data_IF_103517118279
#
_entry.id   IF_103517118279
#
_cell.length_a   1.000
_cell.length_b   1.000
_cell.length_c   1.000
_cell.angle_alpha   90.00
_cell.angle_beta   90.00
_cell.angle_gamma   90.00
#
_symmetry.space_group_name_H-M   'P 1'
#
loop_
_entity.id
_entity.type
_entity.pdbx_description
1 polymer ?
#
# COMPACT_ATOMS: atom_id res chain seq x y z
N UNK A 1 -22.69 -7.76 4.93
CA UNK A 1 -21.88 -6.74 5.23
C UNK A 1 -21.90 -7.04 6.92
N UNK A 2 -20.68 -6.57 7.30
CA UNK A 2 -20.25 -6.81 9.26
C UNK A 2 -20.65 -6.09 9.23
N UNK A 3 -21.52 -6.17 10.74
CA UNK A 3 -22.14 -6.00 11.85
C UNK A 3 -20.65 -5.79 12.73
N UNK A 4 -20.28 -4.53 12.56
CA UNK A 4 -19.24 -4.23 13.74
C UNK A 4 -18.95 -3.87 14.91
N UNK A 5 -19.80 -5.19 16.24
CA UNK A 5 -20.49 -4.65 17.68
C UNK A 5 -19.18 -3.77 18.12
N UNK A 6 -19.41 -2.37 18.28
CA UNK A 6 -18.04 -1.37 19.23
C UNK A 6 -18.97 -1.92 20.49
N UNK A 7 -17.93 -2.22 21.28
CA UNK A 7 -17.84 -2.63 22.68
C UNK A 7 -17.67 -1.51 23.24
N UNK A 8 -18.72 -0.35 23.49
CA UNK A 8 -18.27 0.47 24.32
C UNK A 8 -17.52 0.49 25.26
N UNK A 9 -16.26 0.22 25.67
CA UNK A 9 -15.98 0.16 27.08
C UNK A 9 -16.73 1.38 28.56
N UNK A 10 -17.43 1.11 29.18
CA UNK A 10 -18.32 1.78 30.31
C UNK A 10 -17.27 3.28 30.31
N UNK A 11 -17.45 4.03 29.40
CA UNK A 11 -16.86 5.45 29.69
C UNK A 11 -18.35 6.28 30.32
N UNK A 12 -18.58 6.50 31.24
CA UNK A 12 -18.82 7.26 32.43
C UNK A 12 -18.07 8.65 31.94
N UNK A 13 -18.93 9.18 30.68
CA UNK A 13 -19.13 10.84 31.12
C UNK A 13 -19.82 11.72 32.21
N UNK A 14 -18.72 12.29 32.89
CA UNK A 14 -19.43 13.06 34.11
C UNK A 14 -20.21 13.79 33.52
N UNK A 15 -21.50 13.86 33.38
CA UNK A 15 -22.39 14.70 32.67
C UNK A 15 -23.51 15.93 33.83
N UNK A 16 -22.26 16.26 34.48
CA UNK A 16 -22.66 17.24 35.25
C UNK A 16 -22.91 18.44 35.90
N UNK A 17 -21.33 19.09 34.58
CA UNK A 17 -21.12 20.76 34.54
C UNK A 17 -21.41 21.40 33.36
N UNK A 18 -21.85 20.84 32.02
CA UNK A 18 -22.46 21.41 31.20
C UNK A 18 -23.48 21.48 30.59
N UNK A 19 -24.09 21.80 30.89
CA UNK A 19 -25.86 22.29 30.37
C UNK A 19 -25.96 22.47 28.15
N UNK A 20 -25.13 22.27 27.84
CA UNK A 20 -25.14 22.21 26.19
C UNK A 20 -25.95 21.77 25.40
N UNK A 21 -26.17 20.69 25.95
CA UNK A 21 -27.32 19.73 24.97
C UNK A 21 -28.67 19.40 25.58
N UNK A 22 -29.71 20.05 24.63
CA UNK A 22 -31.06 19.02 25.13
C UNK A 22 -30.78 18.12 26.38
N UNK A 23 -31.52 17.76 26.98
CA UNK A 23 -31.94 16.18 27.50
C UNK A 23 -32.38 15.71 26.93
N UNK A 24 -33.57 15.81 26.04
CA UNK A 24 -34.76 15.11 24.97
C UNK A 24 -33.56 14.30 23.88
N UNK A 25 -32.37 14.71 23.82
CA UNK A 25 -31.81 13.92 22.45
C UNK A 25 -31.05 12.51 23.36
N UNK A 26 -31.24 11.37 22.41
CA UNK A 26 -30.67 10.04 22.88
C UNK A 26 -29.03 10.33 22.48
N UNK A 27 -28.14 10.86 23.01
CA UNK A 27 -26.75 11.49 22.78
C UNK A 27 -25.96 10.59 22.68
N UNK A 28 -26.42 8.81 23.00
CA UNK A 28 -25.83 7.66 22.44
C UNK A 28 -25.86 7.86 20.99
N UNK A 29 -27.23 7.49 20.53
CA UNK A 29 -27.56 7.32 19.04
C UNK A 29 -26.64 8.84 18.15
N UNK A 30 -26.35 9.68 18.57
CA UNK A 30 -25.55 10.79 18.22
C UNK A 30 -24.27 10.40 17.55
N UNK A 31 -24.07 10.11 18.54
CA UNK A 31 -22.41 9.71 19.28
C UNK A 31 -22.30 8.83 17.92
N UNK A 32 -22.21 7.78 17.92
CA UNK A 32 -22.74 6.39 16.61
C UNK A 32 -22.84 6.76 15.34
N UNK A 33 -23.86 7.41 15.31
CA UNK A 33 -24.29 8.02 14.16
C UNK A 33 -22.88 9.41 13.44
N UNK A 34 -22.55 9.82 14.28
CA UNK A 34 -21.28 10.58 13.84
C UNK A 34 -20.10 9.86 13.44
N UNK A 35 -19.85 8.72 14.44
CA UNK A 35 -18.60 7.84 14.43
C UNK A 35 -19.00 7.10 13.08
N UNK A 36 -20.04 6.69 13.05
CA UNK A 36 -20.60 5.67 11.97
C UNK A 36 -20.10 6.71 10.14
N UNK A 37 -20.87 8.08 10.72
CA UNK A 37 -20.44 9.23 9.05
C UNK A 37 -19.21 9.16 8.92
N UNK A 38 -18.19 9.44 9.87
CA UNK A 38 -16.59 9.93 9.54
C UNK A 38 -16.42 8.42 9.52
N UNK A 39 -16.64 7.36 9.71
CA UNK A 39 -15.77 5.99 9.22
C UNK A 39 -16.44 5.99 7.49
N UNK A 40 -17.50 6.69 7.19
CA UNK A 40 -18.03 6.84 6.00
C UNK A 40 -17.17 7.86 5.20
N UNK A 41 -16.65 8.59 5.74
CA UNK A 41 -16.41 10.36 5.30
C UNK A 41 -15.04 9.77 4.78
N UNK A 42 -14.09 10.45 3.49
CA UNK A 42 -12.95 10.27 2.79
C UNK A 42 -11.81 10.44 4.23
N UNK A 43 -11.70 11.67 5.16
CA UNK A 43 -11.36 11.82 6.35
C UNK A 43 -11.26 9.91 7.30
N UNK A 44 -11.64 9.25 6.96
CA UNK A 44 -11.73 7.80 7.69
C UNK A 44 -10.04 7.26 6.60
N UNK A 45 -9.75 7.73 5.98
CA UNK A 45 -8.47 7.02 4.88
C UNK A 45 -7.51 7.33 6.31
N UNK A 46 -7.62 7.98 7.10
CA UNK A 46 -6.59 7.99 8.13
C UNK A 46 -6.55 7.05 9.51
N UNK A 47 -8.02 6.73 9.36
CA UNK A 47 -7.92 5.69 10.20
C UNK A 47 -8.13 4.17 9.84
N UNK A 48 -7.79 3.77 8.46
CA UNK A 48 -6.98 2.86 8.05
C UNK A 48 -5.47 3.26 7.18
N UNK A 49 -4.23 2.84 8.52
CA UNK A 49 -3.53 3.09 7.91
C UNK A 49 -2.68 2.09 6.85
N UNK A 50 -3.05 0.67 6.69
CA UNK A 50 -3.10 -0.09 5.76
C UNK A 50 -3.02 0.19 4.15
N UNK A 51 -4.51 0.70 3.86
CA UNK A 51 -4.93 1.41 2.88
C UNK A 51 -3.43 2.41 2.35
N UNK A 52 -3.81 3.28 3.19
CA UNK A 52 -2.83 4.69 2.93
C UNK A 52 -1.38 4.06 2.76
N UNK A 53 -1.03 3.02 3.31
CA UNK A 53 0.44 2.47 3.03
C UNK A 53 0.51 2.32 1.35
N UNK A 54 -0.71 1.41 1.14
CA UNK A 54 -0.32 1.00 -0.42
C UNK A 54 -0.73 1.75 -1.48
N UNK A 55 -1.28 2.86 -1.02
CA UNK A 55 -1.60 3.88 -1.85
C UNK A 55 -0.59 4.67 -2.23
N UNK A 56 -0.04 5.17 -0.87
CA UNK A 56 1.93 5.96 -0.79
C UNK A 56 2.62 5.16 -1.71
N UNK A 57 2.57 3.74 -1.78
CA UNK A 57 3.64 2.69 -2.12
C UNK A 57 3.07 2.79 -3.64
N UNK A 58 2.15 2.94 -4.20
CA UNK A 58 1.74 3.11 -5.68
C UNK A 58 1.94 4.22 -6.21
N UNK A 59 1.63 5.56 -5.67
CA UNK A 59 1.75 6.41 -6.04
C UNK A 59 3.49 6.83 -5.90
N UNK A 60 4.49 6.82 -5.00
CA UNK A 60 6.03 6.32 -5.20
C UNK A 60 6.15 6.04 -6.51
N UNK A 61 6.04 4.78 -6.74
CA UNK A 61 6.03 3.92 -7.64
C UNK A 61 5.99 4.98 -8.91
N UNK A 62 4.56 4.91 -9.27
CA UNK A 62 3.90 5.68 -10.59
C UNK A 62 4.96 7.11 -10.79
N UNK A 63 4.80 8.20 -9.62
CA UNK A 63 6.04 9.29 -9.72
C UNK A 63 7.47 8.97 -10.46
N UNK A 64 7.60 7.65 -10.25
CA UNK A 64 9.30 7.31 -10.11
C UNK A 64 9.36 6.71 -11.68
N UNK A 65 8.02 6.02 -12.07
CA UNK A 65 8.50 4.66 -13.85
C UNK A 65 9.08 5.84 -14.79
N UNK A 66 9.83 4.85 -15.09
CA UNK A 66 11.17 4.96 -16.17
C UNK A 66 11.82 6.22 -16.11
N UNK A 67 11.92 6.96 -15.20
CA UNK A 67 12.62 8.05 -14.23
C UNK A 67 13.73 7.34 -13.19
N UNK A 68 13.48 6.89 -12.50
CA UNK A 68 13.63 6.55 -11.49
C UNK A 68 13.99 4.74 -10.90
N UNK A 69 12.91 4.36 -11.49
CA UNK A 69 12.32 2.90 -11.18
C UNK A 69 13.04 2.48 -12.92
N UNK A 70 14.15 1.47 -12.92
CA UNK A 70 14.25 1.33 -14.35
C UNK A 70 13.66 -0.07 -14.89
N UNK A 71 14.04 -0.32 -15.85
CA UNK A 71 13.97 -2.23 -16.30
C UNK A 71 15.07 -2.80 -16.26
N UNK A 72 14.86 -3.61 -15.99
CA UNK A 72 15.79 -4.56 -15.13
C UNK A 72 16.66 -5.23 -16.27
N UNK A 73 16.25 -5.58 -17.96
CA UNK A 73 16.25 -5.59 -19.19
C UNK A 73 17.36 -4.14 -19.16
N UNK A 74 17.48 -3.35 -18.97
CA UNK A 74 17.79 -1.95 -19.65
C UNK A 74 19.30 -2.36 -19.74
N UNK A 75 19.84 -1.51 -21.20
CA UNK A 75 21.43 -1.82 -21.61
C UNK A 75 22.22 -0.68 -21.24
N UNK A 76 23.81 -1.30 -21.36
CA UNK A 76 24.76 -0.75 -21.18
C UNK A 76 24.37 0.73 -21.57
N UNK A 77 25.09 1.77 -21.03
CA UNK A 77 25.36 3.30 -21.39
C UNK A 77 23.90 4.25 -20.96
N UNK A 78 23.28 3.86 -20.24
CA UNK A 78 22.23 4.80 -19.83
C UNK A 78 22.11 4.41 -18.23
N UNK A 79 22.19 5.97 -17.37
CA UNK A 79 22.21 6.75 -16.62
C UNK A 79 21.65 6.14 -15.46
N UNK A 80 21.57 4.43 -14.85
CA UNK A 80 21.84 3.60 -13.57
C UNK A 80 21.98 4.40 -12.11
N UNK A 81 22.84 5.43 -12.37
CA UNK A 81 23.34 5.72 -11.07
C UNK A 81 22.45 6.43 -9.95
N UNK A 82 21.25 6.71 -10.30
CA UNK A 82 19.86 7.19 -10.16
C UNK A 82 18.99 6.76 -9.63
N UNK A 83 19.19 4.90 -9.72
CA UNK A 83 17.86 4.05 -9.74
C UNK A 83 17.50 3.75 -8.55
N UNK A 84 16.23 4.34 -7.85
CA UNK A 84 16.32 3.57 -6.67
C UNK A 84 15.11 2.45 -6.69
N UNK A 85 15.03 1.85 -7.75
CA UNK A 85 14.18 0.68 -8.11
C UNK A 85 14.18 0.16 -9.07
N UNK A 86 13.77 -1.22 -9.37
CA UNK A 86 13.89 -2.04 -10.93
C UNK A 86 12.21 -2.26 -11.10
N UNK A 87 12.18 -2.84 -12.32
CA UNK A 87 11.16 -3.74 -12.75
C UNK A 87 10.93 -4.58 -13.86
N UNK A 88 10.04 -5.32 -13.93
CA UNK A 88 10.21 -6.13 -15.18
C UNK A 88 8.60 -6.28 -15.46
N UNK A 89 8.38 -7.59 -16.09
CA UNK A 89 6.89 -7.94 -16.74
C UNK A 89 5.90 -8.23 -15.55
N UNK A 90 6.44 -8.82 -14.72
CA UNK A 90 5.59 -9.44 -13.05
C UNK A 90 5.52 -8.47 -12.17
N UNK A 91 6.95 -7.87 -11.72
CA UNK A 91 7.06 -7.12 -10.62
C UNK A 91 7.85 -5.85 -10.83
N UNK A 92 7.51 -5.12 -9.58
CA UNK A 92 8.40 -3.72 -9.01
C UNK A 92 9.81 -4.76 -8.14
N UNK A 93 11.05 -4.18 -8.08
CA UNK A 93 11.89 -5.03 -7.03
C UNK A 93 12.01 -3.03 -6.47
N UNK A 94 11.81 -2.87 -4.89
CA UNK A 94 12.16 -2.03 -4.33
C UNK A 94 13.10 -2.44 -3.36
N UNK A 95 14.63 -2.17 -3.71
CA UNK A 95 15.29 -1.79 -2.02
C UNK A 95 14.87 -1.61 -0.91
N UNK A 96 15.28 -2.66 0.15
CA UNK A 96 14.68 -2.23 2.13
C UNK A 96 15.30 -0.60 2.28
N UNK A 97 16.34 0.18 1.62
CA UNK A 97 16.04 1.09 1.92
C UNK A 97 15.01 2.01 1.35
N UNK A 98 14.72 2.26 0.62
CA UNK A 98 13.86 2.54 -0.23
C UNK A 98 12.16 2.82 0.53
N UNK A 99 12.40 1.53 0.66
CA UNK A 99 10.50 0.75 1.23
C UNK A 99 10.21 1.65 1.94
N UNK A 100 10.81 2.32 3.05
CA UNK A 100 10.34 3.44 4.07
C UNK A 100 9.45 4.67 3.62
N UNK A 101 10.60 5.45 2.71
CA UNK A 101 10.05 6.31 1.87
C UNK A 101 9.16 6.40 1.11
N UNK A 102 8.72 4.87 0.07
CA UNK A 102 7.80 4.45 -0.69
C UNK A 102 6.84 4.52 -0.05
N UNK A 103 6.51 4.08 1.14
CA UNK A 103 5.09 4.22 2.18
C UNK A 103 4.63 5.39 2.68
N UNK A 104 5.65 6.37 2.49
CA UNK A 104 5.63 7.69 3.08
C UNK A 104 5.62 8.15 4.29
N UNK A 105 6.96 7.13 5.30
CA UNK A 105 7.71 7.06 6.47
C UNK A 105 6.54 6.80 7.30
N UNK A 106 5.04 6.74 6.81
CA UNK A 106 3.61 6.24 7.46
C UNK A 106 3.94 4.87 8.75
N UNK A 107 4.83 4.01 8.51
CA UNK A 107 5.30 2.72 9.47
C UNK A 107 6.96 2.25 9.12
N UNK A 108 7.03 1.35 10.35
CA UNK A 108 8.26 0.72 9.96
C UNK A 108 8.33 -0.18 9.16
N UNK A 109 9.69 -0.79 8.87
CA UNK A 109 9.79 -1.68 7.85
C UNK A 109 8.76 -2.96 7.62
N UNK A 110 8.83 -3.40 9.37
CA UNK A 110 8.07 -4.55 9.83
C UNK A 110 7.07 -4.72 9.14
N UNK A 111 6.35 -3.70 9.91
CA UNK A 111 4.51 -3.36 9.74
C UNK A 111 4.20 -3.07 8.20
N UNK A 112 4.81 -2.39 7.41
CA UNK A 112 4.90 -2.54 6.01
C UNK A 112 5.27 -3.67 5.23
N UNK A 113 5.89 -4.92 5.75
CA UNK A 113 6.39 -6.44 5.15
C UNK A 113 5.18 -7.15 5.40
N UNK A 114 4.58 -6.66 6.67
CA UNK A 114 3.21 -7.31 7.17
C UNK A 114 2.20 -7.28 6.18
N UNK A 115 1.66 -6.15 6.24
CA UNK A 115 1.01 -5.52 5.47
C UNK A 115 1.45 -5.77 3.89
N UNK A 116 2.19 -5.66 3.53
CA UNK A 116 2.41 -6.08 2.01
C UNK A 116 2.31 -7.89 1.69
N UNK A 117 2.85 -8.85 2.94
CA UNK A 117 2.44 -10.36 2.51
C UNK A 117 0.68 -10.90 3.08
N UNK A 118 -0.15 -9.91 4.04
CA UNK A 118 -1.15 -10.09 4.21
C UNK A 118 -2.21 -9.20 2.73
N UNK A 119 -1.83 -8.83 2.46
CA UNK A 119 -2.74 -8.25 1.09
C UNK A 119 -2.19 -8.76 -0.02
N UNK A 120 -0.93 -10.04 -0.02
CA UNK A 120 -1.13 -10.65 -1.29
C UNK A 120 -0.16 -9.71 -2.01
N UNK A 121 0.56 -8.69 -1.50
CA UNK A 121 1.31 -8.33 -2.79
C UNK A 121 2.44 -8.19 -3.37
N UNK A 122 3.07 -9.78 -2.51
CA UNK A 122 4.21 -9.72 -2.56
C UNK A 122 4.62 -10.61 -3.98
N UNK A 123 4.87 -10.38 -5.26
CA UNK A 123 5.65 -11.48 -5.86
C UNK A 123 6.37 -13.02 -6.02
N UNK A 124 6.97 -12.54 -4.85
CA UNK A 124 8.52 -13.10 -4.71
C UNK A 124 9.00 -12.88 -3.10
N UNK A 125 8.35 -13.87 -2.40
CA UNK A 125 9.61 -14.17 -0.86
C UNK A 125 10.77 -14.92 -0.53
N UNK A 126 11.54 -14.85 0.56
CA UNK A 126 12.33 -15.35 0.46
C UNK A 126 11.73 -16.66 1.67
N UNK A 127 10.98 -16.22 2.35
CA UNK A 127 10.08 -17.44 3.46
C UNK A 127 8.67 -16.88 3.55
N UNK A 128 7.89 -17.67 4.38
CA UNK A 128 7.18 -17.54 5.25
C UNK A 128 7.28 -15.92 5.99
N UNK A 129 7.93 -15.90 6.81
CA UNK A 129 9.12 -14.80 7.92
C UNK A 129 9.86 -13.98 7.18
N UNK A 130 10.28 -14.11 6.11
CA UNK A 130 11.28 -13.36 5.13
C UNK A 130 10.36 -12.75 3.62
N UNK A 131 9.97 -11.22 3.72
CA UNK A 131 8.99 -10.41 2.75
C UNK A 131 10.03 -10.22 1.67
N UNK A 132 11.50 -10.03 2.04
CA UNK A 132 12.32 -9.97 1.00
C UNK A 132 13.07 -10.83 0.47
N UNK A 133 13.62 -10.73 -0.21
CA UNK A 133 14.88 -11.32 -1.55
C UNK A 133 16.15 -11.27 -1.71
N UNK A 134 16.65 -11.75 -1.24
CA UNK A 134 18.15 -11.43 -1.44
C UNK A 134 19.12 -11.35 -2.60
N UNK A 135 18.05 -11.83 -4.18
CA UNK A 135 19.28 -11.60 -5.24
C UNK A 135 17.71 -11.49 -6.09
N UNK A 136 18.54 -10.53 -7.58
CA UNK A 136 17.38 -10.69 -8.48
C UNK A 136 18.29 -10.36 -9.50
N UNK A 137 18.08 -11.29 -10.31
CA UNK A 137 18.56 -11.91 -11.96
C UNK A 137 18.72 -10.30 -12.60
N UNK A 138 19.81 -9.52 -13.29
CA UNK A 138 20.17 -8.42 -13.96
C UNK A 138 20.50 -7.36 -12.81
N UNK A 139 19.94 -7.75 -11.42
CA UNK A 139 20.17 -6.34 -10.39
C UNK A 139 21.51 -6.75 -9.74
N UNK A 140 21.19 -8.15 -9.38
CA UNK A 140 22.69 -8.66 -8.24
C UNK A 140 22.42 -8.87 -7.05
N UNK A 141 23.40 -8.91 -5.75
CA UNK A 141 22.45 -9.40 -4.64
C UNK A 141 22.39 -8.01 -3.60
N UNK A 142 21.01 -8.52 -2.94
CA UNK A 142 20.32 -6.65 -2.13
C UNK A 142 19.64 -7.31 -1.70
N UNK A 143 18.69 -6.68 -0.49
CA UNK A 143 17.67 -6.72 -0.18
C UNK A 143 16.13 -6.12 -0.54
N UNK A 144 15.77 -6.94 -1.49
CA UNK A 144 14.38 -5.93 -1.92
C UNK A 144 13.07 -6.61 -1.74
N UNK A 145 12.29 -6.17 -1.82
CA UNK A 145 10.84 -6.20 -2.05
C UNK A 145 10.50 -6.27 -3.31
N UNK A 146 9.94 -7.78 -3.52
CA UNK A 146 9.35 -7.84 -4.79
C UNK A 146 7.70 -7.99 -5.30
N UNK A 147 7.13 -6.75 -5.54
CA UNK A 147 5.61 -6.26 -5.61
C UNK A 147 5.12 -6.98 -6.59
N UNK A 148 4.41 -7.27 -6.34
CA UNK A 148 3.40 -7.58 -7.82
C UNK A 148 2.50 -6.69 -8.54
N UNK A 149 2.86 -6.26 -9.84
CA UNK A 149 2.82 -5.29 -10.47
C UNK A 149 1.40 -5.15 -10.90
N UNK A 150 0.83 -6.72 -11.11
CA UNK A 150 -0.88 -6.68 -11.41
C UNK A 150 -2.05 -6.42 -10.27
N UNK A 151 -1.00 -7.11 -9.37
CA UNK A 151 -2.15 -6.88 -7.98
C UNK A 151 -1.76 -5.55 -7.70
N UNK A 152 -0.92 -4.64 -7.83
CA UNK A 152 -0.93 -3.34 -7.45
C UNK A 152 -1.25 -2.07 -8.08
N UNK A 153 -2.10 -2.91 -9.55
CA UNK A 153 -2.71 -2.05 -10.40
C UNK A 153 -1.98 -0.86 -11.12
N UNK A 154 -0.74 -1.48 -11.45
CA UNK A 154 0.04 -0.36 -11.71
C UNK A 154 0.11 -0.45 -13.48
N UNK A 155 -1.03 0.45 -13.86
CA UNK A 155 -2.08 0.25 -15.61
C UNK A 155 -0.13 0.40 -16.15
N UNK A 156 0.02 -0.66 -17.03
CA UNK A 156 1.36 -0.26 -17.72
C UNK A 156 0.93 0.93 -18.79
N UNK A 157 0.99 2.72 -18.81
CA UNK A 157 1.21 3.28 -19.43
C UNK A 157 2.14 3.21 -20.35
N UNK A 158 1.81 2.60 -21.84
CA UNK A 158 2.60 2.21 -23.31
C UNK A 158 3.03 0.32 -23.51
N UNK A 159 2.36 -0.10 -23.51
CA UNK A 159 2.43 -1.07 -24.46
C UNK A 159 1.04 -1.00 -24.93
N UNK A 160 1.22 -0.97 -26.29
CA UNK A 160 0.20 -1.10 -27.28
C UNK A 160 0.26 -3.07 -26.85
N UNK A 161 -1.26 -3.68 -26.56
CA UNK A 161 -1.09 -5.22 -26.57
C UNK A 161 -1.33 -5.26 -28.08
N UNK A 162 -0.31 -6.18 -28.41
CA UNK A 162 -0.33 -7.32 -29.63
C UNK A 162 -0.83 -8.12 -28.70
N UNK A 163 -2.70 -8.33 -28.65
CA UNK A 163 -2.82 -9.49 -28.58
C UNK A 163 -2.21 -10.70 -29.76
N UNK A 164 -1.95 -12.62 -28.92
CA UNK A 164 -1.34 -13.35 -29.75
C UNK A 164 -2.38 -13.47 -31.21
N UNK A 165 -1.94 -12.98 -32.02
CA UNK A 165 -2.78 -13.78 -33.15
C UNK A 165 -3.19 -14.95 -32.79
N UNK A 166 -4.22 -15.72 -32.80
CA UNK A 166 -4.70 -17.02 -32.96
C UNK A 166 -4.14 -17.57 -34.14
N UNK A 167 -3.11 -18.13 -34.64
CA UNK A 167 -2.82 -18.85 -35.94
C UNK A 167 -3.96 -20.14 -35.98
N UNK A 168 -4.78 -19.32 -36.73
CA UNK A 168 -5.77 -20.38 -37.69
C UNK A 168 -5.11 -21.06 -38.87
N UNK A 169 -4.51 -22.32 -38.71
CA UNK A 169 -4.71 -23.03 -40.43
C UNK A 169 -3.61 -24.38 -40.03
#
# INVERSE_FOLDING_TARGET
MPKITIELCHFSVQRSQFNILPKEIDHLKVVIWACNNYLESFSSIILKPMVQIIENIQHWIAARWDVTIKDICYKPHENNREAVGWYNNYAVYIPSSSIVEAAGNAAKKEHIAKILSEQGLLFKRHSAKQATINYVSGIGAGKFYALDRYKLQLRTTGQNLSQPEADDD
#
